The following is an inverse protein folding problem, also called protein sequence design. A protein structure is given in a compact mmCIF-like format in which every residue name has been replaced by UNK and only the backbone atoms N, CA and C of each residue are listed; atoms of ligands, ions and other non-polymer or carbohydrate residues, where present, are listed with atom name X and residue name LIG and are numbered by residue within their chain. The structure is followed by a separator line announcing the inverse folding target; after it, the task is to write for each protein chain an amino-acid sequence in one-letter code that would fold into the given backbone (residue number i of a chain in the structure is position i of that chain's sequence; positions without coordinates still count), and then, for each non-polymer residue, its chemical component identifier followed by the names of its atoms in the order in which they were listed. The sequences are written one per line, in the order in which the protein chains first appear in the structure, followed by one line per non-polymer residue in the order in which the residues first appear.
data_IF_666978952749
#
_entry.id   IF_666978952749
#
_cell.length_a   1.000
_cell.length_b   1.000
_cell.length_c   1.000
_cell.angle_alpha   90.00
_cell.angle_beta   90.00
_cell.angle_gamma   90.00
#
_symmetry.space_group_name_H-M   'P 1'
#
loop_
_entity.id
_entity.type
_entity.pdbx_description
1 polymer ?
#
# COMPACT_ATOMS: atom_id res chain seq x y z
N UNK A 1 7.45 48.19 -5.80
CA UNK A 1 7.79 47.25 -5.42
C UNK A 1 6.93 46.05 -5.55
N UNK A 2 7.12 45.27 -6.52
CA UNK A 2 6.22 44.00 -7.18
C UNK A 2 6.68 43.16 -5.76
N UNK A 3 5.33 42.82 -4.93
CA UNK A 3 5.42 41.72 -3.50
C UNK A 3 5.57 40.18 -4.54
N UNK A 4 6.31 39.67 -4.66
CA UNK A 4 6.62 38.28 -4.71
C UNK A 4 5.81 37.36 -3.95
N UNK A 5 4.63 36.82 -3.91
CA UNK A 5 3.88 35.53 -3.32
C UNK A 5 4.84 34.82 -3.72
N UNK A 6 5.81 34.14 -2.82
CA UNK A 6 5.64 32.73 -2.70
C UNK A 6 5.13 31.34 -2.28
N UNK A 7 4.30 31.15 -3.02
CA UNK A 7 3.26 29.90 -2.56
C UNK A 7 3.80 28.93 -2.22
N UNK A 8 4.50 28.73 -0.93
CA UNK A 8 5.26 27.61 0.12
C UNK A 8 3.98 26.55 -0.45
N UNK A 9 3.67 26.43 -1.59
CA UNK A 9 2.79 25.17 -1.30
C UNK A 9 3.57 23.96 -1.18
N UNK A 10 3.73 23.22 -0.42
CA UNK A 10 4.44 21.45 -0.84
C UNK A 10 4.16 21.36 -2.26
N UNK A 11 5.00 21.03 -3.11
CA UNK A 11 4.83 20.48 -4.36
C UNK A 11 4.92 18.83 -4.06
N UNK A 12 3.81 18.27 -3.50
CA UNK A 12 3.55 16.82 -2.97
C UNK A 12 2.56 16.42 -3.73
N UNK A 13 2.54 15.29 -4.71
CA UNK A 13 1.78 14.50 -5.22
C UNK A 13 1.37 13.19 -4.33
N UNK A 14 0.58 13.12 -4.17
CA UNK A 14 -0.19 11.56 -3.12
C UNK A 14 -0.71 10.76 -3.93
N UNK A 15 0.11 9.73 -3.62
CA UNK A 15 -0.19 8.32 -4.46
C UNK A 15 -0.59 7.33 -3.70
N UNK A 16 -1.65 6.37 -4.28
CA UNK A 16 -2.83 5.53 -3.41
C UNK A 16 -2.55 4.13 -4.47
N UNK A 17 -2.63 3.17 -3.76
CA UNK A 17 -2.94 1.57 -4.98
C UNK A 17 -4.05 1.45 -4.85
N UNK A 18 -4.82 1.42 -5.90
CA UNK A 18 -5.79 0.21 -6.27
C UNK A 18 -5.98 -0.78 -6.55
N UNK A 19 -6.45 -1.71 -5.62
CA UNK A 19 -6.56 -3.12 -5.79
C UNK A 19 -6.95 -4.01 -6.99
N UNK A 20 -7.65 -3.42 -7.45
CA UNK A 20 -8.75 -4.15 -8.43
C UNK A 20 -8.18 -3.79 -9.63
N UNK A 21 -7.72 -2.78 -10.43
CA UNK A 21 -7.06 -3.17 -11.05
C UNK A 21 -5.25 -3.24 -11.32
N UNK A 22 -4.83 -3.18 -9.97
CA UNK A 22 -3.47 -3.74 -9.47
C UNK A 22 -2.54 -2.47 -9.83
N UNK A 23 -2.72 -1.25 -9.82
CA UNK A 23 -2.44 0.29 -9.91
C UNK A 23 -2.25 0.99 -9.35
N UNK A 24 -0.73 1.42 -9.18
CA UNK A 24 -0.39 3.14 -8.31
C UNK A 24 -1.29 4.15 -8.89
N UNK A 25 -1.70 4.94 -8.30
CA UNK A 25 -2.53 6.24 -9.02
C UNK A 25 -2.29 7.43 -8.19
N UNK A 26 -2.39 8.71 -8.68
CA UNK A 26 -2.04 9.71 -7.98
C UNK A 26 -3.42 9.74 -7.54
N UNK A 27 -3.09 10.29 -6.22
CA UNK A 27 -4.93 10.82 -5.20
C UNK A 27 -4.75 12.31 -5.69
N UNK A 28 -5.87 12.41 -6.60
CA UNK A 28 -6.19 13.31 -7.18
C UNK A 28 -7.65 13.90 -7.72
N UNK A 29 -8.48 15.31 -7.03
CA UNK A 29 -10.00 14.79 -7.75
C UNK A 29 -10.38 14.00 -9.58
N UNK A 30 -9.26 14.49 -10.13
CA UNK A 30 -9.37 14.11 -11.72
C UNK A 30 -9.34 12.48 -11.73
N UNK A 31 -8.13 11.72 -11.45
CA UNK A 31 -8.17 10.41 -11.03
C UNK A 31 -9.24 9.55 -10.36
N UNK A 32 -9.68 10.45 -8.93
CA UNK A 32 -11.12 9.78 -8.32
C UNK A 32 -12.53 9.92 -9.17
N UNK A 33 -12.29 10.98 -9.71
CA UNK A 33 -13.60 10.56 -11.11
C UNK A 33 -13.37 9.42 -11.49
N UNK A 34 -12.45 8.99 -12.50
CA UNK A 34 -12.27 8.21 -13.24
C UNK A 34 -12.13 6.52 -12.67
N UNK A 35 -11.60 6.90 -11.49
CA UNK A 35 -12.13 5.67 -10.25
C UNK A 35 -13.38 4.85 -10.37
N UNK A 36 -14.09 5.92 -9.93
CA UNK A 36 -15.48 6.05 -9.16
C UNK A 36 -16.43 5.45 -10.67
N UNK A 37 -15.85 5.73 -11.84
CA UNK A 37 -16.62 5.73 -12.92
C UNK A 37 -16.58 4.00 -13.39
N UNK A 38 -15.40 3.95 -13.26
CA UNK A 38 -14.25 2.21 -13.68
C UNK A 38 -14.80 1.68 -12.74
N UNK A 39 -15.43 1.97 -11.51
CA UNK A 39 -16.29 0.85 -10.80
C UNK A 39 -17.64 0.81 -11.39
N UNK A 40 -18.19 1.54 -11.47
CA UNK A 40 -19.71 1.49 -12.14
C UNK A 40 -19.72 0.87 -13.40
N UNK A 41 -18.39 1.39 -13.96
CA UNK A 41 -18.51 0.05 -15.25
C UNK A 41 -18.31 -1.27 -15.13
N UNK A 42 -17.86 -1.99 -13.97
CA UNK A 42 -17.80 -3.47 -13.80
C UNK A 42 -18.67 -3.70 -12.69
N UNK A 43 -19.47 -2.97 -11.80
CA UNK A 43 -19.91 -2.90 -10.87
C UNK A 43 -19.54 -3.33 -9.60
N UNK A 44 -20.15 -3.06 -8.11
CA UNK A 44 -20.18 -3.02 -7.23
C UNK A 44 -18.78 -4.57 -7.00
N UNK A 45 -20.02 -5.74 -7.01
CA UNK A 45 -19.91 -6.79 -6.58
C UNK A 45 -18.22 -7.39 -7.51
N UNK A 46 -18.30 -6.88 -8.96
CA UNK A 46 -16.76 -7.37 -9.50
C UNK A 46 -15.64 -6.62 -9.09
N UNK A 47 -16.06 -5.53 -8.68
CA UNK A 47 -15.14 -4.55 -7.88
C UNK A 47 -14.47 -4.59 -6.50
N UNK A 48 -15.60 -5.40 -5.66
CA UNK A 48 -15.01 -6.14 -4.53
C UNK A 48 -14.21 -7.57 -4.16
N UNK A 49 -14.45 -7.64 -5.34
CA UNK A 49 -13.39 -9.42 -6.06
C UNK A 49 -12.11 -9.23 -5.89
N UNK A 50 -11.59 -7.67 -6.15
CA UNK A 50 -10.27 -7.29 -6.23
C UNK A 50 -10.04 -7.85 -7.73
N UNK A 51 -8.34 -7.89 -7.51
CA UNK A 51 -7.68 -8.36 -8.95
C UNK A 51 -7.85 -9.78 -9.54
N UNK A 52 -8.13 -9.92 -10.60
CA UNK A 52 -8.52 -11.11 -11.14
C UNK A 52 -7.67 -11.59 -12.48
N UNK A 53 -6.68 -10.91 -12.38
CA UNK A 53 -5.91 -11.23 -13.42
C UNK A 53 -5.81 -10.18 -14.46
N UNK A 54 -4.91 -10.66 -15.76
CA UNK A 54 -4.76 -9.59 -16.91
C UNK A 54 -4.97 -10.23 -18.19
N UNK A 55 -5.77 -11.55 -18.18
CA UNK A 55 -5.93 -12.26 -19.40
C UNK A 55 -7.66 -12.18 -19.52
N UNK A 56 -8.00 -12.47 -21.00
CA UNK A 56 -9.51 -12.29 -21.26
C UNK A 56 -10.32 -11.36 -20.97
N UNK A 57 -10.84 -11.59 -20.50
CA UNK A 57 -11.87 -10.19 -20.05
C UNK A 57 -11.85 -10.32 -18.44
N UNK A 58 -11.06 -10.28 -17.36
CA UNK A 58 -11.13 -9.74 -16.54
C UNK A 58 -10.89 -8.69 -16.29
N UNK A 59 -11.83 -8.36 -15.08
CA UNK A 59 -12.51 -7.27 -14.53
C UNK A 59 -10.84 -6.28 -14.18
N UNK A 60 -9.73 -6.74 -13.59
CA UNK A 60 -8.75 -5.33 -13.55
C UNK A 60 -8.27 -5.23 -15.24
N UNK A 61 -7.95 -5.71 -16.28
CA UNK A 61 -8.40 -5.67 -17.70
C UNK A 61 -8.75 -4.62 -18.38
N UNK A 62 -10.38 -5.05 -17.96
CA UNK A 62 -11.46 -3.67 -18.60
C UNK A 62 -11.14 -2.37 -17.77
N UNK A 63 -10.81 -2.49 -16.23
CA UNK A 63 -10.48 -1.61 -15.41
C UNK A 63 -9.09 -0.93 -16.11
N UNK A 64 -8.24 -1.44 -15.65
CA UNK A 64 -6.89 -0.59 -16.74
C UNK A 64 -7.06 -0.38 -17.95
N UNK A 65 -7.95 -0.93 -18.88
CA UNK A 65 -8.27 -0.34 -20.12
C UNK A 65 -8.90 0.87 -20.19
N UNK A 66 -9.94 1.14 -19.00
CA UNK A 66 -10.56 2.38 -19.00
C UNK A 66 -9.82 3.52 -18.16
N UNK A 67 -9.03 3.15 -17.38
CA UNK A 67 -7.77 3.99 -17.02
C UNK A 67 -7.37 4.75 -17.65
N UNK A 68 -6.42 3.80 -18.76
CA UNK A 68 -5.45 4.03 -19.71
C UNK A 68 -6.50 4.86 -20.90
N UNK A 69 -7.45 4.88 -21.09
CA UNK A 69 -7.95 5.54 -22.12
C UNK A 69 -8.52 6.87 -21.30
N UNK A 70 -8.45 7.54 -20.14
CA UNK A 70 -8.58 8.55 -18.99
C UNK A 70 -7.37 9.00 -18.94
N UNK A 71 -6.34 8.79 -19.59
CA UNK A 71 -5.10 9.31 -18.64
C UNK A 71 -4.39 8.84 -17.64
N UNK A 72 -4.37 7.68 -16.94
CA UNK A 72 -4.11 7.02 -15.88
C UNK A 72 -2.98 5.72 -16.45
N UNK A 73 -1.86 6.27 -16.35
CA UNK A 73 -1.21 5.12 -16.81
C UNK A 73 -1.36 3.65 -16.08
N UNK A 74 -1.12 2.83 -16.49
CA UNK A 74 -1.61 1.08 -16.13
C UNK A 74 -0.06 0.26 -15.12
N UNK A 75 0.72 1.32 -15.70
CA UNK A 75 1.93 1.04 -14.53
C UNK A 75 2.65 2.95 -14.08
N UNK A 76 2.83 2.76 -12.53
CA UNK A 76 3.36 3.70 -12.38
C UNK A 76 4.67 3.59 -11.46
N UNK A 77 5.62 4.61 -11.89
CA UNK A 77 7.16 4.25 -11.87
C UNK A 77 7.23 5.67 -10.68
N UNK A 78 8.10 5.37 -9.92
CA UNK A 78 8.67 6.51 -9.29
C UNK A 78 10.03 6.29 -8.95
N UNK A 79 10.92 7.50 -8.31
CA UNK A 79 12.24 7.66 -8.38
C UNK A 79 12.68 8.84 -7.46
N UNK A 80 13.71 8.93 -6.63
CA UNK A 80 13.90 10.20 -5.58
C UNK A 80 14.65 9.66 -4.64
N UNK A 81 14.86 10.29 -3.90
CA UNK A 81 15.12 10.41 -2.13
C UNK A 81 14.65 9.80 -1.64
N UNK A 82 14.74 8.88 -0.86
CA UNK A 82 13.87 8.51 0.38
C UNK A 82 13.94 9.42 1.49
N UNK A 83 12.48 10.24 2.03
CA UNK A 83 13.10 11.33 3.10
C UNK A 83 12.13 11.10 4.21
N UNK A 84 10.92 9.97 3.79
CA UNK A 84 10.22 10.10 5.12
C UNK A 84 9.65 8.21 5.04
N UNK A 85 9.14 7.84 5.89
CA UNK A 85 8.55 6.40 5.93
C UNK A 85 8.13 6.27 7.45
N UNK A 86 6.62 5.95 7.66
CA UNK A 86 6.13 6.57 9.22
C UNK A 86 4.66 5.67 8.95
N UNK A 87 4.28 5.31 10.14
CA UNK A 87 2.96 4.76 10.55
C UNK A 87 1.97 6.04 10.27
N UNK A 88 1.10 5.74 9.53
CA UNK A 88 -0.47 6.83 9.72
C UNK A 88 -1.58 5.68 9.84
N UNK A 89 -2.59 6.59 10.93
CA UNK A 89 -3.84 6.01 11.35
C UNK A 89 -4.78 6.75 11.03
N UNK A 90 -6.19 6.71 10.48
CA UNK A 90 -7.16 7.50 9.97
C UNK A 90 -8.45 7.05 10.35
N UNK A 91 -9.12 7.61 10.89
CA UNK A 91 -10.30 6.81 11.73
C UNK A 91 -11.66 7.42 10.04
N UNK A 92 -12.27 6.59 9.93
CA UNK A 92 -13.59 7.38 9.22
C UNK A 92 -14.96 6.53 9.31
N UNK A 93 -16.27 6.72 8.85
CA UNK A 93 -16.93 6.56 9.26
C UNK A 93 -17.14 4.71 8.72
N UNK A 94 -16.59 4.17 8.52
CA UNK A 94 -16.27 2.59 7.65
C UNK A 94 -15.22 1.75 8.46
N UNK A 95 -14.55 2.63 9.58
CA UNK A 95 -13.44 1.77 10.28
C UNK A 95 -12.41 2.49 10.88
N UNK A 96 -11.48 2.05 10.82
CA UNK A 96 -9.52 2.47 11.20
C UNK A 96 -8.80 1.97 9.93
N UNK A 97 -8.15 2.77 9.39
CA UNK A 97 -7.38 2.85 8.30
C UNK A 97 -5.82 2.83 9.07
N UNK A 98 -5.01 2.05 8.68
CA UNK A 98 -3.78 1.94 9.09
C UNK A 98 -2.79 1.17 8.09
N UNK A 99 -2.36 2.70 7.50
CA UNK A 99 -1.21 2.67 6.42
C UNK A 99 0.20 2.98 6.88
N UNK A 100 1.17 2.32 6.06
CA UNK A 100 2.69 2.82 5.90
C UNK A 100 2.31 4.08 4.91
N UNK A 101 3.02 5.19 5.11
CA UNK A 101 3.30 6.16 4.27
C UNK A 101 5.04 6.39 3.72
N UNK A 102 5.31 6.57 2.72
CA UNK A 102 6.48 6.29 2.17
C UNK A 102 6.43 7.60 1.54
N UNK A 103 7.65 8.69 1.75
CA UNK A 103 7.80 10.18 0.66
C UNK A 103 9.12 9.49 -0.08
N UNK A 104 9.10 9.90 -1.10
CA UNK A 104 10.26 10.35 -2.15
C UNK A 104 10.03 11.32 -2.37
N UNK A 105 11.47 12.36 -2.47
CA UNK A 105 11.66 13.33 -3.01
C UNK A 105 12.44 13.40 -4.43
N UNK A 106 11.83 13.77 -5.83
CA UNK A 106 12.91 14.57 -6.71
C UNK A 106 13.66 15.06 -6.60
N UNK A 107 14.95 15.25 -6.47
CA UNK A 107 16.11 16.39 -6.16
C UNK A 107 16.05 16.60 -7.40
N UNK A 108 15.74 16.99 -8.65
CA UNK A 108 15.97 17.39 -10.14
C UNK A 108 14.82 18.33 -9.95
N UNK A 109 13.58 18.59 -9.84
CA UNK A 109 12.69 19.30 -10.16
C UNK A 109 12.16 19.71 -8.48
N UNK A 110 12.85 18.65 -7.61
CA UNK A 110 11.67 19.38 -6.16
C UNK A 110 10.65 18.54 -6.21
N UNK A 111 9.95 17.88 -6.52
CA UNK A 111 8.40 16.97 -6.42
C UNK A 111 8.72 15.87 -5.39
N UNK A 112 7.73 15.84 -4.24
CA UNK A 112 7.56 14.94 -3.29
C UNK A 112 6.54 14.22 -4.01
N UNK A 113 6.60 12.37 -3.78
CA UNK A 113 5.60 11.68 -3.84
C UNK A 113 5.60 10.95 -2.70
N UNK A 114 4.26 10.87 -2.47
CA UNK A 114 4.28 10.34 -0.87
C UNK A 114 2.67 9.48 -1.43
N UNK A 115 3.77 8.06 -1.16
CA UNK A 115 2.85 6.47 -1.52
C UNK A 115 2.45 6.45 0.01
N UNK A 116 0.62 6.48 -0.11
CA UNK A 116 0.43 5.08 1.21
C UNK A 116 -0.21 4.30 0.70
N UNK A 117 0.08 2.88 1.26
CA UNK A 117 -0.06 1.36 1.63
C UNK A 117 -0.60 0.82 3.06
N UNK A 118 -1.92 0.38 2.71
CA UNK A 118 -2.54 -0.49 4.12
C UNK A 118 -1.26 -1.35 3.87
N UNK A 119 -0.91 -1.52 6.10
CA UNK A 119 -0.59 -2.44 6.56
C UNK A 119 -1.15 -3.80 6.28
N UNK A 120 -1.97 -4.08 5.88
CA UNK A 120 -2.77 -5.46 6.12
C UNK A 120 -2.60 -6.09 4.95
N UNK A 121 -2.03 -5.02 3.29
CA UNK A 121 -1.77 -5.41 2.36
C UNK A 121 -0.86 -5.96 2.53
N UNK A 122 -0.15 -7.62 1.26
CA UNK A 122 0.84 -7.71 0.50
C UNK A 122 1.95 -6.60 0.37
N UNK A 123 1.28 -5.65 -0.35
CA UNK A 123 2.44 -4.69 -0.63
C UNK A 123 2.44 -3.92 0.33
N UNK A 124 1.85 -3.63 1.23
CA UNK A 124 2.39 -2.88 2.66
C UNK A 124 3.64 -3.77 3.38
N UNK A 125 2.77 -4.90 3.41
CA UNK A 125 3.60 -5.60 4.43
C UNK A 125 4.99 -5.84 3.77
N UNK A 126 5.55 -6.28 2.59
CA UNK A 126 6.42 -6.24 1.52
C UNK A 126 7.37 -5.22 1.69
N UNK A 127 6.61 -3.78 1.92
CA UNK A 127 7.62 -2.62 1.74
C UNK A 127 8.04 -2.41 2.99
N UNK A 128 7.51 -2.34 3.89
CA UNK A 128 7.82 -2.32 5.44
C UNK A 128 8.80 -3.29 5.31
N UNK A 129 8.94 -4.61 5.13
CA UNK A 129 9.98 -5.82 5.49
C UNK A 129 11.67 -5.27 4.46
N UNK A 130 10.93 -4.68 3.50
CA UNK A 130 12.47 -3.43 2.84
C UNK A 130 12.71 -2.46 3.36
N UNK A 131 11.91 -1.98 3.91
CA UNK A 131 12.81 -0.27 4.35
C UNK A 131 13.07 -0.65 5.81
N UNK A 132 12.37 -2.07 6.52
CA UNK A 132 13.67 -2.18 7.99
C UNK A 132 14.55 -3.09 7.72
N UNK A 133 15.26 -3.55 6.34
CA UNK A 133 16.96 -3.92 6.17
C UNK A 133 17.93 -2.50 6.27
N UNK A 134 18.92 -2.95 7.27
CA UNK A 134 19.16 -1.67 7.89
C UNK A 134 19.91 -0.67 6.83
N UNK A 135 20.38 -1.31 5.76
CA UNK A 135 21.25 -0.63 4.31
C UNK A 135 20.38 0.62 3.72
N UNK A 136 19.02 0.71 4.52
CA UNK A 136 17.58 1.78 4.01
C UNK A 136 17.84 2.36 5.02
N UNK A 137 18.03 4.09 4.75
CA UNK A 137 17.96 4.59 6.03
C UNK A 137 17.42 6.51 5.04
N UNK A 138 17.02 7.03 5.89
CA UNK A 138 16.58 8.58 5.26
C UNK A 138 17.99 9.16 4.20
N UNK A 139 17.79 9.37 2.99
CA UNK A 139 18.98 9.87 1.81
C UNK A 139 18.79 8.26 1.02
N UNK A 140 18.27 7.36 1.60
CA UNK A 140 18.87 6.61 0.46
C UNK A 140 18.30 6.75 -1.06
N UNK A 141 18.43 6.73 -2.25
CA UNK A 141 18.40 7.12 -3.20
C UNK A 141 17.29 5.44 -4.01
N UNK A 142 16.79 6.22 -4.61
CA UNK A 142 15.38 4.70 -5.12
C UNK A 142 15.68 5.21 -6.14
N UNK A 143 15.98 4.65 -7.32
CA UNK A 143 16.15 4.52 -8.97
C UNK A 143 14.44 4.05 -9.38
N UNK A 144 13.96 3.02 -8.53
CA UNK A 144 12.56 2.38 -8.95
C UNK A 144 11.74 2.33 -7.56
N UNK A 145 10.77 2.26 -7.73
CA UNK A 145 9.80 2.51 -6.58
C UNK A 145 8.45 1.94 -7.41
N UNK A 146 7.59 0.83 -7.49
CA UNK A 146 6.88 0.23 -7.81
C UNK A 146 5.76 -0.62 -7.63
N UNK A 147 4.52 -0.68 -7.69
CA UNK A 147 3.41 -1.43 -6.93
C UNK A 147 2.48 -2.58 -8.15
N UNK A 148 2.57 -3.40 -8.21
CA UNK A 148 2.21 -4.22 -8.81
C UNK A 148 1.74 -5.81 -8.62
N UNK A 149 0.24 -6.09 -8.89
CA UNK A 149 0.05 -7.13 -8.80
C UNK A 149 1.36 -8.39 -9.06
N UNK A 150 1.52 -9.51 -8.12
CA UNK A 150 2.12 -10.39 -8.36
C UNK A 150 1.89 -11.59 -9.39
N UNK A 151 2.47 -12.68 -9.25
CA UNK A 151 2.16 -13.76 -10.30
C UNK A 151 0.46 -14.37 -9.08
N UNK A 152 -0.57 -15.49 -10.10
CA UNK A 152 -1.66 -15.93 -9.73
C UNK A 152 -1.28 -16.69 -8.72
N UNK A 153 -1.38 -17.44 -7.86
CA UNK A 153 -1.50 -18.44 -6.82
C UNK A 153 -2.82 -19.11 -7.04
N UNK A 154 -2.71 -20.83 -7.44
CA UNK A 154 -3.82 -21.66 -7.41
C UNK A 154 -4.02 -22.00 -5.74
N UNK A 155 -5.11 -22.00 -5.33
CA UNK A 155 -5.56 -22.61 -4.32
C UNK A 155 -6.11 -23.74 -4.51
N UNK A 156 -5.80 -25.25 -4.75
CA UNK A 156 -6.32 -26.44 -5.02
C UNK A 156 -7.65 -26.99 -4.38
N UNK A 157 -7.66 -26.73 -3.18
CA UNK A 157 -8.72 -27.15 -2.16
C UNK A 157 -10.16 -26.35 -2.82
N UNK A 158 -9.99 -24.56 -3.48
CA UNK A 158 -10.90 -24.35 -3.52
C UNK A 158 -10.96 -23.97 -5.44
N UNK A 159 -10.03 -24.40 -6.00
CA UNK A 159 -9.95 -23.85 -7.07
C UNK A 159 -9.66 -22.46 -7.65
N UNK A 160 -9.75 -21.29 -6.38
CA UNK A 160 -9.01 -20.33 -6.79
C UNK A 160 -7.99 -19.79 -6.93
N UNK A 161 -8.02 -18.57 -7.55
CA UNK A 161 -6.80 -17.90 -8.13
C UNK A 161 -6.07 -16.73 -7.40
N UNK A 162 -5.77 -16.55 -6.14
CA UNK A 162 -5.16 -15.35 -5.45
C UNK A 162 -4.19 -15.04 -6.19
N UNK A 163 -4.33 -13.61 -6.01
CA UNK A 163 -2.95 -12.17 -6.95
C UNK A 163 -2.60 -11.67 -5.54
N UNK A 164 -1.18 -12.02 -5.14
CA UNK A 164 -0.48 -11.30 -3.79
C UNK A 164 -0.11 -9.86 -4.62
N UNK A 165 -0.26 -8.63 -3.98
CA UNK A 165 0.46 -7.47 -4.76
C UNK A 165 2.28 -7.57 -4.06
N UNK A 166 2.75 -7.07 -5.12
CA UNK A 166 4.11 -7.03 -4.70
C UNK A 166 4.78 -5.78 -4.94
N UNK A 167 6.18 -5.38 -3.87
CA UNK A 167 6.32 -3.68 -4.32
C UNK A 167 7.96 -4.12 -4.96
N UNK A 168 8.41 -3.25 -5.96
CA UNK A 168 9.41 -3.35 -6.36
C UNK A 168 10.19 -2.33 -6.32
N UNK A 169 11.04 -2.08 -5.28
CA UNK A 169 12.05 -0.87 -4.67
C UNK A 169 13.61 -1.18 -4.86
N UNK A 170 14.51 -0.03 -5.58
CA UNK A 170 15.71 -0.43 -6.34
C UNK A 170 16.51 0.57 -5.93
N UNK A 171 17.18 0.37 -5.45
CA UNK A 171 18.72 0.83 -5.08
C UNK A 171 19.34 2.43 -6.37
N UNK A 172 20.10 2.68 -5.66
CA UNK A 172 20.55 4.04 -7.10
C UNK A 172 21.48 2.97 -8.22
N UNK A 173 21.91 1.84 -7.33
CA UNK A 173 22.72 0.71 -8.35
C UNK A 173 22.19 -0.37 -9.33
N UNK A 174 20.27 0.35 -9.34
CA UNK A 174 19.35 -0.75 -9.71
C UNK A 174 19.23 -1.86 -9.76
N UNK A 175 19.50 -2.46 -8.31
CA UNK A 175 19.63 -3.11 -8.08
C UNK A 175 18.67 -3.46 -6.71
N UNK A 176 17.78 -4.63 -6.73
CA UNK A 176 16.59 -4.70 -5.89
C UNK A 176 17.48 -4.55 -3.94
N UNK A 177 16.33 -3.44 -3.31
CA UNK A 177 16.68 -3.63 -1.98
C UNK A 177 15.81 -4.79 -1.28
N UNK A 178 16.73 -5.67 -0.95
CA UNK A 178 16.53 -6.98 -0.19
C UNK A 178 15.57 -6.81 1.25
N UNK A 179 14.38 -7.74 1.40
CA UNK A 179 13.96 -7.76 3.18
C UNK A 179 14.75 -7.83 3.65
N UNK A 180 14.26 -7.57 4.90
CA UNK A 180 15.37 -7.43 6.17
C UNK A 180 15.21 -9.20 6.74
N UNK A 181 16.39 -9.35 7.14
CA UNK A 181 16.41 -11.34 7.71
C UNK A 181 14.95 -11.01 8.69
N UNK A 182 14.55 -12.35 8.82
CA UNK A 182 13.89 -12.81 9.50
C UNK A 182 12.55 -12.29 9.84
N UNK A 183 12.30 -11.09 9.59
CA UNK A 183 11.17 -10.12 9.86
C UNK A 183 10.04 -11.42 8.95
N UNK A 184 9.77 -11.44 7.62
CA UNK A 184 9.28 -12.19 7.17
C UNK A 184 8.58 -13.41 7.78
N UNK A 185 9.67 -14.58 8.59
CA UNK A 185 9.26 -15.84 9.63
C UNK A 185 8.82 -15.16 10.58
N UNK A 186 9.57 -14.33 11.62
CA UNK A 186 8.80 -13.18 12.74
C UNK A 186 7.61 -13.25 12.65
N UNK A 187 6.49 -12.16 11.54
CA UNK A 187 5.43 -12.51 10.77
C UNK A 187 4.83 -13.41 11.05
N UNK A 188 4.69 -14.77 10.35
CA UNK A 188 4.54 -16.09 10.36
C UNK A 188 4.37 -16.48 11.60
N UNK A 189 5.39 -16.66 12.38
CA UNK A 189 5.25 -17.14 13.65
C UNK A 189 4.57 -16.15 14.80
N UNK A 190 4.09 -14.73 14.59
CA UNK A 190 3.35 -14.23 15.18
C UNK A 190 1.86 -14.82 15.26
N UNK A 191 1.09 -14.46 13.36
CA UNK A 191 0.06 -14.68 13.46
C UNK A 191 -0.05 -16.42 13.93
N UNK A 192 0.59 -17.51 13.80
CA UNK A 192 0.57 -19.04 14.21
C UNK A 192 0.22 -18.61 15.40
N UNK A 193 1.02 -17.83 16.92
CA UNK A 193 1.38 -18.00 18.12
C UNK A 193 -0.28 -17.28 18.10
N UNK A 194 -0.83 -16.25 17.74
CA UNK A 194 -2.25 -15.75 17.91
C UNK A 194 -3.32 -16.58 17.56
N UNK A 195 -3.27 -17.63 16.40
CA UNK A 195 -4.34 -18.27 15.67
C UNK A 195 -4.37 -19.87 16.72
N UNK A 196 -3.19 -20.18 17.03
CA UNK A 196 -2.87 -21.45 17.68
C UNK A 196 -3.71 -21.09 18.79
N UNK A 197 -3.55 -19.74 20.08
CA UNK A 197 -4.00 -19.15 21.23
C UNK A 197 -5.51 -19.50 21.48
N UNK A 198 -6.37 -18.52 20.34
CA UNK A 198 -7.27 -19.24 20.24
C UNK A 198 -8.34 -20.32 19.87
N UNK A 199 -7.69 -21.33 18.70
CA UNK A 199 -7.91 -22.68 18.87
C UNK A 199 -8.02 -23.68 20.13
N UNK A 200 -6.65 -23.14 21.11
CA UNK A 200 -6.64 -23.73 22.10
C UNK A 200 -8.00 -23.41 23.46
N UNK A 201 -8.54 -22.14 23.19
CA UNK A 201 -9.68 -21.86 23.75
C UNK A 201 -11.06 -22.52 23.35
N UNK A 202 -10.68 -23.01 22.13
CA UNK A 202 -11.90 -23.62 21.85
C UNK A 202 -12.66 -22.90 20.29
N UNK A 203 -12.16 -21.86 20.02
CA UNK A 203 -12.88 -21.34 19.02
C UNK A 203 -12.15 -21.65 17.37
N UNK A 204 -12.84 -22.31 16.84
CA UNK A 204 -12.50 -23.09 15.23
C UNK A 204 -13.44 -22.19 14.35
N UNK A 205 -14.20 -20.85 14.81
CA UNK A 205 -14.51 -20.62 13.63
C UNK A 205 -13.74 -19.68 12.46
N UNK A 206 -14.19 -20.20 11.59
CA UNK A 206 -12.93 -19.44 10.21
C UNK A 206 -12.71 -17.73 10.18
N UNK A 207 -13.68 -17.63 10.55
CA UNK A 207 -14.26 -16.09 10.33
C UNK A 207 -13.46 -15.08 11.60
N UNK A 208 -13.29 -15.97 12.35
CA UNK A 208 -13.01 -15.33 14.31
C UNK A 208 -11.53 -15.72 13.67
N UNK A 209 -11.24 -16.50 13.04
CA UNK A 209 -9.39 -17.08 12.89
C UNK A 209 -8.77 -16.35 12.34
N UNK A 210 -9.98 -16.20 11.27
CA UNK A 210 -9.14 -14.73 9.71
C UNK A 210 -9.05 -13.35 10.60
N UNK A 211 -10.40 -12.86 11.28
CA UNK A 211 -10.30 -11.29 12.22
C UNK A 211 -8.90 -11.78 12.87
N UNK A 212 -8.34 -12.79 13.63
CA UNK A 212 -7.30 -12.50 14.69
C UNK A 212 -6.41 -12.39 13.74
N UNK A 213 -6.32 -13.89 12.75
CA UNK A 213 -4.74 -13.53 11.67
C UNK A 213 -4.52 -11.93 11.72
N UNK A 214 -5.39 -11.62 10.52
CA UNK A 214 -5.74 -9.89 10.13
C UNK A 214 -4.88 -8.93 10.88
N UNK A 215 -5.55 -9.18 12.81
CA UNK A 215 -5.06 -8.38 13.62
C UNK A 215 -3.47 -8.44 14.06
N UNK A 216 -3.17 -9.68 14.39
CA UNK A 216 -1.97 -9.94 14.50
C UNK A 216 -0.63 -9.38 13.37
N UNK A 217 -1.41 -9.67 12.02
CA UNK A 217 -0.55 -9.31 11.09
C UNK A 217 -0.40 -7.56 11.04
N UNK A 218 -1.50 -6.85 11.12
CA UNK A 218 -1.19 -5.50 11.36
C UNK A 218 -0.99 -5.01 12.47
N UNK A 219 -0.90 -5.76 13.96
CA UNK A 219 0.02 -5.24 14.67
C UNK A 219 1.15 -5.60 15.17
N UNK A 220 2.17 -6.43 14.15
CA UNK A 220 2.95 -7.49 14.15
C UNK A 220 3.98 -5.99 13.52
N UNK A 221 3.00 -5.64 11.99
CA UNK A 221 3.98 -4.67 11.02
C UNK A 221 4.22 -3.09 11.15
N UNK A 222 3.06 -3.11 12.16
CA UNK A 222 2.59 -1.67 12.90
C UNK A 222 3.84 -1.74 14.05
N UNK A 223 3.98 -2.77 14.63
CA UNK A 223 5.38 -2.83 15.68
C UNK A 223 7.05 -2.44 14.48
N UNK A 224 7.29 -2.80 14.37
CA UNK A 224 8.16 -3.41 12.49
C UNK A 224 8.35 -1.79 12.45
N UNK A 225 7.33 -1.20 11.81
CA UNK A 225 7.26 0.19 11.01
C UNK A 225 7.68 1.50 12.72
N UNK A 226 6.98 1.32 13.56
CA UNK A 226 7.11 2.63 14.84
C UNK A 226 8.37 1.81 15.08
N UNK A 227 8.78 1.03 15.73
CA UNK A 227 10.00 0.53 16.36
C UNK A 227 11.69 0.84 15.71
N UNK A 228 11.72 0.21 14.35
CA UNK A 228 12.68 0.00 13.55
C UNK A 228 12.70 1.48 12.45
N UNK A 229 11.08 1.40 11.87
CA UNK A 229 11.21 2.11 10.51
C UNK A 229 11.81 3.71 10.78
N UNK A 230 10.66 4.43 11.37
CA UNK A 230 10.44 5.40 12.01
C UNK A 230 11.95 5.98 12.31
N UNK A 231 12.15 5.50 13.60
CA UNK A 231 13.52 6.33 13.99
C UNK A 231 14.71 6.19 12.92
N UNK A 232 14.70 5.33 11.93
CA UNK A 232 15.40 5.67 10.42
C UNK A 232 15.18 7.24 10.17
N UNK A 233 13.93 7.50 10.28
CA UNK A 233 13.60 8.76 9.40
C UNK A 233 13.05 9.83 9.97
N UNK A 234 13.89 10.24 11.34
CA UNK A 234 12.99 11.54 12.20
C UNK A 234 12.48 12.57 11.34
N UNK A 235 11.17 13.10 11.73
CA UNK A 235 10.65 13.97 10.99
C UNK A 235 11.24 15.09 11.51
N UNK A 236 11.73 16.08 10.51
CA UNK A 236 11.67 17.14 10.82
C UNK A 236 10.49 18.10 11.40
N UNK A 237 11.11 18.72 12.95
CA UNK A 237 10.11 19.41 13.67
C UNK A 237 9.45 20.37 12.57
N UNK A 238 9.27 20.75 11.71
CA UNK A 238 8.33 21.69 10.99
C UNK A 238 7.79 22.47 12.07
N UNK A 239 7.38 23.52 12.12
CA UNK A 239 6.64 24.46 13.20
C UNK A 239 5.15 23.98 12.14
N UNK A 240 4.53 24.13 13.28
CA UNK A 240 3.42 23.88 13.01
C UNK A 240 2.65 24.60 12.36
N UNK A 241 2.24 24.18 10.99
CA UNK A 241 1.32 25.04 9.85
C UNK A 241 1.35 24.04 8.74
N UNK A 242 -0.39 23.56 8.64
CA UNK A 242 -0.71 22.50 7.60
C UNK A 242 -1.63 21.34 7.81
N UNK A 243 -2.75 20.90 7.77
CA UNK A 243 -2.74 20.01 7.85
C UNK A 243 -2.64 19.28 6.36
N UNK A 244 -2.23 18.34 6.04
CA UNK A 244 -1.36 17.42 5.38
C UNK A 244 -2.33 16.34 4.77
N UNK A 245 -3.73 16.74 4.99
CA UNK A 245 -4.35 15.62 4.93
C UNK A 245 -5.63 16.37 3.36
N UNK A 246 -5.33 15.35 2.17
CA UNK A 246 -6.11 15.76 0.77
C UNK A 246 -7.42 15.69 1.51
N UNK A 247 -8.33 16.25 1.54
CA UNK A 247 -9.95 16.66 1.41
C UNK A 247 -10.85 15.26 0.61
N UNK A 248 -11.07 14.39 1.71
CA UNK A 248 -12.18 13.27 0.93
C UNK A 248 -10.97 12.04 0.15
N UNK A 249 -11.16 11.29 0.87
CA UNK A 249 -10.96 10.01 -0.15
C UNK A 249 -12.43 9.44 -0.77
N UNK A 250 -11.72 8.40 -2.11
CA UNK A 250 -13.28 8.09 -2.48
C UNK A 250 -13.29 6.81 -1.73
N UNK A 251 -14.15 6.54 -1.45
CA UNK A 251 -14.40 5.39 -0.59
C UNK A 251 -14.09 3.69 -1.15
N UNK A 252 -12.53 3.53 -1.35
CA UNK A 252 -12.51 2.22 -1.60
C UNK A 252 -12.80 1.64 -0.23
N UNK A 253 -14.50 1.00 -0.28
CA UNK A 253 -14.62 -0.27 0.46
C UNK A 253 -13.55 -1.20 0.55
N UNK A 254 -12.61 -0.97 1.17
CA UNK A 254 -11.99 -1.92 1.70
C UNK A 254 -13.17 -2.66 2.61
N UNK A 255 -14.20 -3.08 2.03
CA UNK A 255 -14.93 -4.09 2.24
C UNK A 255 -13.67 -5.40 3.02
N UNK A 256 -13.90 -5.83 4.49
CA UNK A 256 -13.39 -6.61 4.87
C UNK A 256 -13.51 -7.91 3.25
N UNK A 257 -12.44 -7.78 2.59
CA UNK A 257 -13.02 -9.42 2.02
C UNK A 257 -12.46 -10.37 2.87
N UNK A 258 -13.44 -10.97 3.57
CA UNK A 258 -13.41 -12.42 4.51
C UNK A 258 -12.62 -13.19 3.95
N UNK A 259 -12.76 -13.37 2.32
CA UNK A 259 -11.87 -13.98 1.72
C UNK A 259 -10.14 -14.08 1.09
N UNK A 260 -9.63 -12.82 2.11
CA UNK A 260 -8.29 -12.35 1.53
C UNK A 260 -7.21 -14.00 2.43
N UNK A 261 -7.52 -14.75 2.07
CA UNK A 261 -6.49 -15.52 2.73
C UNK A 261 -5.28 -15.38 2.18
N UNK A 262 -4.49 -14.89 3.04
CA UNK A 262 -3.09 -14.55 3.16
C UNK A 262 -2.43 -16.01 2.88
N UNK A 263 -1.80 -16.23 1.88
CA UNK A 263 -1.11 -18.12 2.08
C UNK A 263 0.48 -17.36 2.99
N UNK A 264 0.53 -18.43 3.88
CA UNK A 264 1.77 -18.13 4.10
C UNK A 264 2.49 -19.43 3.50
#
# INVERSE_FOLDING_TARGET
MAIKQTNGGSNTIYFEYSSTPGVLVASNEATRKVIVESRKLVGDDAWKRGFDGLAGNSVARQVRKFLSENGIPPNTELDGELVAAYYSEREHDNGVYQDIRFKLVDKENGEGYLVTLPIASSAGQLLIRKLANDAVTRGTKISKFSVFPGNGRKDEATNRVYFDHSVQLKGEDGQEIKQAEGVFNEGIAAVKARTDALKATGFDDREVLNKARNKAIVEFYKGILVSIIEPKFPREVQGESGSDEPVGRPVSNHSEDPDSDIPF
#
